data_IF_856489622587
#
_entry.id   IF_856489622587
#
_cell.length_a   1.000
_cell.length_b   1.000
_cell.length_c   1.000
_cell.angle_alpha   90.00
_cell.angle_beta   90.00
_cell.angle_gamma   90.00
#
_symmetry.space_group_name_H-M   'P 1'
#
loop_
_entity.id
_entity.type
_entity.pdbx_description
1 polymer ?
#
# COMPACT_ATOMS: atom_id res chain seq x y z
N UNK A 1 14.93 0.48 6.18
CA UNK A 1 14.73 2.28 6.62
C UNK A 1 14.14 3.02 5.45
N UNK A 2 13.46 3.22 5.84
CA UNK A 2 12.44 4.35 4.79
C UNK A 2 13.00 5.76 5.35
N UNK A 3 13.61 6.11 4.15
CA UNK A 3 15.15 7.11 4.52
C UNK A 3 14.87 8.44 3.72
N UNK A 4 13.58 8.49 2.73
CA UNK A 4 12.96 9.65 2.01
C UNK A 4 11.42 9.32 1.96
N UNK A 5 10.96 10.34 1.52
CA UNK A 5 9.57 10.89 0.64
C UNK A 5 9.09 9.87 -0.48
N UNK A 6 9.86 8.96 -1.03
CA UNK A 6 9.63 8.09 -2.29
C UNK A 6 9.53 6.83 -1.28
N UNK A 7 10.31 6.65 -0.28
CA UNK A 7 9.96 5.35 0.13
C UNK A 7 8.83 5.23 1.19
N UNK A 8 8.58 6.39 1.52
CA UNK A 8 7.17 6.61 1.93
C UNK A 8 6.08 6.48 1.30
N UNK A 9 6.08 6.86 0.36
CA UNK A 9 5.23 6.85 -1.05
C UNK A 9 4.83 5.49 -1.21
N UNK A 10 6.08 4.74 -1.57
CA UNK A 10 5.93 3.19 -2.16
C UNK A 10 5.23 2.59 -1.30
N UNK A 11 6.05 2.46 -0.35
CA UNK A 11 4.92 2.07 0.70
C UNK A 11 3.79 2.06 1.21
N UNK A 12 2.99 3.49 1.48
CA UNK A 12 1.42 3.68 1.37
C UNK A 12 1.37 3.20 0.00
N UNK A 13 1.64 3.22 -1.60
CA UNK A 13 1.50 2.67 -2.49
C UNK A 13 1.11 1.08 -2.43
N UNK A 14 2.53 0.38 -1.96
CA UNK A 14 2.12 -1.30 -1.57
C UNK A 14 1.18 -1.24 -1.05
N UNK A 15 0.64 -0.67 0.08
CA UNK A 15 0.35 -1.33 1.51
C UNK A 15 -1.36 -0.88 1.12
N UNK A 16 -1.76 0.15 0.76
CA UNK A 16 -3.08 -0.04 0.24
C UNK A 16 -3.09 -0.90 -1.16
N UNK A 17 -2.39 -1.38 -2.00
CA UNK A 17 -2.94 -2.07 -2.83
C UNK A 17 -3.30 -3.38 -2.04
N UNK A 18 -2.44 -4.16 -1.34
CA UNK A 18 -2.48 -4.88 0.02
C UNK A 18 -4.21 -4.78 0.26
N UNK A 19 -3.85 -3.79 1.17
CA UNK A 19 -5.62 -3.83 1.47
C UNK A 19 -6.59 -3.80 0.74
N UNK A 20 -6.47 -3.45 -0.16
CA UNK A 20 -7.55 -3.42 -1.70
C UNK A 20 -7.66 -4.69 -1.88
N UNK A 21 -6.66 -5.79 -1.99
CA UNK A 21 -6.63 -7.15 -2.60
C UNK A 21 -7.26 -7.84 -1.31
N UNK A 22 -6.80 -7.54 0.20
CA UNK A 22 -7.64 -8.39 1.27
C UNK A 22 -9.06 -7.82 1.33
N UNK A 23 -9.66 -6.66 0.93
CA UNK A 23 -10.78 -6.35 1.17
C UNK A 23 -11.93 -6.90 -0.25
N UNK A 24 -11.09 -7.19 -0.89
CA UNK A 24 -11.90 -8.18 -2.25
C UNK A 24 -11.98 -9.70 -1.98
N UNK A 25 -11.34 -10.30 -1.35
CA UNK A 25 -10.89 -11.45 -0.92
C UNK A 25 -10.14 -12.10 -2.05
N UNK A 26 -9.27 -11.33 -2.29
CA UNK A 26 -7.99 -11.69 -3.88
C UNK A 26 -6.95 -12.03 -2.76
N UNK A 27 -6.82 -13.84 -2.39
CA UNK A 27 -5.91 -14.01 -1.72
C UNK A 27 -4.60 -14.36 -2.27
N UNK A 28 -4.80 -14.80 -3.47
CA UNK A 28 -3.71 -14.98 -4.44
C UNK A 28 -2.71 -13.57 -5.06
N UNK A 29 -3.87 -12.57 -5.19
CA UNK A 29 -3.04 -10.86 -4.87
C UNK A 29 -2.73 -10.32 -3.57
N UNK A 30 -2.83 -11.11 -2.79
CA UNK A 30 -2.40 -10.81 -1.36
C UNK A 30 -1.23 -11.55 -1.49
N UNK A 31 -0.94 -12.97 -1.61
CA UNK A 31 0.37 -13.56 -0.95
C UNK A 31 1.64 -13.09 -2.24
N UNK A 32 0.98 -12.07 -3.77
CA UNK A 32 2.10 -11.73 -4.88
C UNK A 32 2.30 -10.60 -4.08
N UNK A 33 1.59 -9.66 -3.71
CA UNK A 33 1.70 -8.13 -2.63
C UNK A 33 2.89 -8.70 -1.44
N UNK A 34 2.25 -9.52 -0.71
CA UNK A 34 3.44 -9.72 0.55
C UNK A 34 4.76 -10.22 -0.03
N UNK A 35 5.27 -11.02 -0.82
CA UNK A 35 6.21 -11.60 -1.41
C UNK A 35 6.95 -10.22 -2.33
N UNK A 36 6.26 -9.37 -3.03
CA UNK A 36 6.82 -8.29 -3.55
C UNK A 36 7.20 -7.27 -2.57
N UNK A 37 6.72 -7.22 -1.56
CA UNK A 37 6.93 -6.48 -0.35
C UNK A 37 8.31 -6.89 0.58
N UNK A 38 8.24 -7.85 0.59
CA UNK A 38 9.68 -8.68 1.47
C UNK A 38 10.83 -8.77 0.26
N UNK A 39 10.28 -9.00 -1.23
CA UNK A 39 11.52 -8.72 -1.75
C UNK A 39 12.56 -7.21 -1.99
N UNK A 40 11.48 -6.11 -1.81
CA UNK A 40 11.23 -4.61 -1.44
C UNK A 40 12.55 -4.64 -0.57
N UNK A 41 12.56 -5.20 0.80
CA UNK A 41 12.87 -5.24 1.90
C UNK A 41 11.85 -4.22 3.16
N UNK A 42 11.14 -4.21 2.46
CA UNK A 42 9.76 -3.19 3.40
C UNK A 42 9.92 -4.02 4.92
N UNK A 43 9.59 -3.25 6.03
CA UNK A 43 9.88 -4.32 7.17
C UNK A 43 8.29 -4.49 7.45
N UNK A 44 8.22 -5.46 7.86
CA UNK A 44 6.97 -5.58 8.48
C UNK A 44 6.26 -4.98 9.43
N UNK A 45 6.93 -4.44 10.40
CA UNK A 45 6.12 -3.33 11.39
C UNK A 45 5.96 -2.15 10.54
N UNK A 46 6.35 -1.82 9.67
CA UNK A 46 6.50 -0.43 8.63
C UNK A 46 4.81 -1.03 7.93
N UNK A 47 5.05 -2.04 7.35
CA UNK A 47 4.13 -2.55 6.58
C UNK A 47 2.78 -2.51 7.43
N UNK A 48 2.54 -3.22 8.53
CA UNK A 48 1.46 -3.07 9.51
C UNK A 48 1.09 -2.02 9.86
N UNK A 49 1.69 -0.72 10.25
CA UNK A 49 1.68 0.55 10.68
C UNK A 49 0.62 1.54 9.81
N UNK A 50 1.61 1.29 8.50
CA UNK A 50 0.59 1.89 7.19
C UNK A 50 -0.21 1.03 6.96
N UNK A 51 -1.14 0.16 7.18
CA UNK A 51 -1.99 -0.64 6.91
C UNK A 51 -3.10 -0.17 7.87
N UNK A 52 -2.84 -0.05 9.27
CA UNK A 52 -2.93 0.46 10.26
C UNK A 52 -4.00 1.66 9.66
N UNK A 53 -3.15 2.87 9.27
CA UNK A 53 -3.50 4.17 8.83
C UNK A 53 -4.47 4.14 7.82
N UNK A 54 -4.22 3.46 6.87
CA UNK A 54 -4.91 2.91 5.66
C UNK A 54 -6.33 2.68 6.06
N UNK A 55 -6.44 1.57 6.74
CA UNK A 55 -7.69 1.30 7.52
C UNK A 55 -8.41 2.30 8.42
N UNK A 56 -7.79 3.19 8.95
CA UNK A 56 -8.28 4.14 9.75
C UNK A 56 -8.65 4.93 8.60
N UNK A 57 -8.10 5.71 7.97
CA UNK A 57 -8.72 6.72 6.82
C UNK A 57 -9.63 6.22 6.03
N UNK A 58 -9.80 4.81 5.39
CA UNK A 58 -10.58 4.19 4.20
C UNK A 58 -11.45 3.05 4.93
N UNK A 59 -11.60 2.60 6.09
CA UNK A 59 -12.35 1.66 6.39
C UNK A 59 -13.61 1.96 6.68
N UNK A 60 -14.14 3.30 7.08
CA UNK A 60 -15.05 3.83 6.87
C UNK A 60 -16.03 4.21 5.76
N UNK A 61 -15.10 4.20 4.39
CA UNK A 61 -15.16 4.45 3.09
C UNK A 61 -15.43 3.54 2.10
N UNK A 62 -16.05 3.35 1.07
CA UNK A 62 -16.12 2.53 -0.33
C UNK A 62 -14.88 2.47 -0.46
N UNK A 63 -14.68 0.82 -1.34
CA UNK A 63 -13.79 -0.35 -1.89
C UNK A 63 -12.78 1.17 -2.74
N UNK A 64 -13.41 1.63 -3.74
CA UNK A 64 -13.69 2.33 -4.61
C UNK A 64 -12.21 3.94 -4.40
N UNK A 65 -12.81 4.00 -3.35
CA UNK A 65 -11.75 5.56 -2.74
C UNK A 65 -10.63 4.91 -2.36
N UNK A 66 -10.14 3.49 -1.88
CA UNK A 66 -8.63 3.02 -1.98
C UNK A 66 -8.24 2.35 -3.34
N UNK A 67 -9.30 2.31 -4.66
CA UNK A 67 -8.62 2.45 -5.92
C UNK A 67 -8.04 4.05 -6.80
N UNK A 68 -8.85 4.53 -6.03
CA UNK A 68 -8.70 6.12 -6.36
C UNK A 68 -7.34 6.41 -5.65
N UNK A 69 -6.91 5.75 -4.37
CA UNK A 69 -6.16 6.69 -3.84
C UNK A 69 -4.93 5.82 -4.31
N UNK A 70 -4.90 4.89 -5.06
CA UNK A 70 -3.44 3.36 -5.17
C UNK A 70 -2.95 4.57 -6.95
N UNK A 71 -4.28 4.53 -7.27
CA UNK A 71 -3.84 6.22 -8.72
C UNK A 71 -2.76 7.08 -8.71
N UNK A 72 -3.65 7.61 -7.38
CA UNK A 72 -3.29 9.01 -7.04
C UNK A 72 -1.59 8.75 -6.78
N UNK A 73 -1.34 7.50 -5.67
CA UNK A 73 -0.07 7.53 -5.21
C UNK A 73 1.04 6.87 -6.66
N UNK A 74 0.20 6.40 -7.63
CA UNK A 74 1.31 5.70 -8.46
C UNK A 74 1.60 6.94 -9.42
N UNK A 75 0.41 7.85 -9.82
CA UNK A 75 1.00 9.31 -10.39
C UNK A 75 2.14 9.84 -9.73
N UNK A 76 1.89 10.11 -8.15
CA UNK A 76 3.50 10.78 -7.53
C UNK A 76 4.50 10.05 -7.67
N UNK A 77 4.77 8.69 -7.64
CA UNK A 77 5.83 8.06 -7.83
C UNK A 77 6.64 8.46 -8.71
N UNK A 78 5.63 8.35 -9.99
CA UNK A 78 5.98 8.41 -11.60
C UNK A 78 6.35 9.90 -11.69
N UNK A 79 5.96 10.89 -10.77
CA UNK A 79 6.91 12.33 -10.92
C UNK A 79 7.91 12.50 -10.00
N UNK A 80 8.70 11.40 -9.34
CA UNK A 80 9.93 11.09 -8.21
C UNK A 80 11.06 11.54 -9.49
N UNK A 81 12.22 11.88 -9.26
CA UNK A 81 13.56 12.32 -10.08
C UNK A 81 14.15 10.79 -10.10
#
# INVERSE_FOLDING_TARGET
>A
MLSDTTDLLHLRWRSAQLLAAVTRGDDRQVQALLSAMDIEGVDPGDRRDEIALLLHEFGPRPIAALGVEIGRLWLKLRQQP
#
